data_IF_030143175579
#
_entry.id   IF_030143175579
#
_cell.length_a   1.000
_cell.length_b   1.000
_cell.length_c   1.000
_cell.angle_alpha   90.00
_cell.angle_beta   90.00
_cell.angle_gamma   90.00
#
_symmetry.space_group_name_H-M   'P 1'
#
loop_
_entity.id
_entity.type
_entity.pdbx_description
1 polymer ?
#
# COMPACT_ATOMS: atom_id res chain seq x y z
N UNK A 1 14.81 0.39 -9.71
CA UNK A 1 14.72 2.10 -9.90
C UNK A 1 14.58 2.40 -8.48
N UNK A 2 13.58 2.08 -7.57
CA UNK A 2 13.17 2.08 -6.53
C UNK A 2 14.50 1.76 -5.66
N UNK A 3 15.23 0.66 -5.47
CA UNK A 3 16.42 0.44 -4.78
C UNK A 3 17.20 1.49 -4.80
N UNK A 4 17.37 2.28 -6.46
CA UNK A 4 18.56 3.30 -6.90
C UNK A 4 18.14 4.49 -5.84
N UNK A 5 16.77 4.41 -5.74
CA UNK A 5 16.15 5.98 -5.06
C UNK A 5 16.36 5.84 -3.50
N UNK A 6 16.25 4.69 -2.63
CA UNK A 6 16.45 3.95 -1.23
C UNK A 6 18.41 3.88 -1.18
N UNK A 7 19.25 3.35 -2.21
CA UNK A 7 20.32 4.00 -1.80
C UNK A 7 20.99 5.01 -1.71
N UNK A 8 20.47 6.10 -2.84
CA UNK A 8 20.20 7.61 -2.65
C UNK A 8 20.70 8.18 -1.17
N UNK A 9 19.07 7.43 -0.61
CA UNK A 9 18.72 7.94 0.72
C UNK A 9 19.53 7.45 2.02
N UNK A 10 20.17 6.80 1.77
CA UNK A 10 20.98 5.96 2.63
C UNK A 10 22.40 6.56 2.66
N UNK A 11 23.36 6.90 1.14
CA UNK A 11 24.45 7.49 1.09
C UNK A 11 24.04 8.82 1.12
N UNK A 12 23.01 9.41 1.57
CA UNK A 12 23.25 11.03 1.72
C UNK A 12 23.02 10.74 3.99
N UNK A 13 22.61 9.24 4.39
CA UNK A 13 22.65 9.30 6.14
C UNK A 13 23.80 8.82 6.07
N UNK A 14 24.59 8.48 5.30
CA UNK A 14 26.04 7.80 5.54
C UNK A 14 26.97 8.88 5.39
N UNK A 15 26.92 9.37 4.61
CA UNK A 15 27.91 10.80 4.35
C UNK A 15 27.40 12.01 5.75
N UNK A 16 26.35 12.04 6.19
CA UNK A 16 26.13 12.92 7.22
C UNK A 16 26.59 11.89 8.68
N UNK A 17 27.16 10.46 8.73
CA UNK A 17 27.76 9.72 9.57
C UNK A 17 26.19 9.70 10.84
N UNK A 18 25.01 9.64 10.37
CA UNK A 18 24.00 9.02 10.83
C UNK A 18 23.94 7.46 10.81
N UNK A 19 24.05 6.89 10.13
CA UNK A 19 23.84 5.33 9.82
C UNK A 19 25.75 5.08 9.90
N UNK A 20 25.57 3.57 10.26
CA UNK A 20 27.16 2.55 9.90
C UNK A 20 26.71 2.27 8.62
N UNK A 21 28.14 1.82 7.57
CA UNK A 21 27.96 1.21 6.33
C UNK A 21 27.21 -0.26 6.30
N UNK A 22 27.64 -0.98 7.97
CA UNK A 22 27.10 -2.12 8.14
C UNK A 22 25.89 -1.83 8.11
N UNK A 23 25.00 -1.59 7.89
CA UNK A 23 23.54 -0.82 8.10
C UNK A 23 23.02 -0.19 7.30
N UNK A 24 23.59 -0.36 5.60
CA UNK A 24 23.01 0.32 4.68
C UNK A 24 22.08 -0.54 3.60
N UNK A 25 22.29 -1.86 3.97
CA UNK A 25 21.27 -2.61 3.40
C UNK A 25 20.06 -2.70 4.07
N UNK A 26 20.23 -2.56 5.50
CA UNK A 26 18.66 -2.31 6.47
C UNK A 26 17.69 -1.53 6.05
N UNK A 27 18.56 -0.42 6.40
CA UNK A 27 18.20 1.06 5.05
C UNK A 27 17.81 1.03 4.06
N UNK A 28 18.71 0.90 2.99
CA UNK A 28 18.35 0.61 2.03
C UNK A 28 16.33 -0.21 1.87
N UNK A 29 16.60 -1.50 2.39
CA UNK A 29 15.59 -2.05 2.35
C UNK A 29 14.14 -1.21 2.80
N UNK A 30 14.58 -0.41 4.51
CA UNK A 30 13.57 0.15 5.27
C UNK A 30 12.98 1.07 3.82
N UNK A 31 14.00 2.13 3.82
CA UNK A 31 12.94 2.64 2.47
C UNK A 31 12.56 2.38 1.37
N UNK A 32 12.94 1.42 0.66
CA UNK A 32 12.21 0.73 -0.08
C UNK A 32 10.65 0.24 0.33
N UNK A 33 10.65 0.20 1.66
CA UNK A 33 9.52 -0.58 2.35
C UNK A 33 8.52 0.97 1.74
N UNK A 34 9.35 1.88 2.63
CA UNK A 34 8.82 3.54 2.88
C UNK A 34 7.92 4.07 2.09
N UNK A 35 9.03 4.16 0.26
CA UNK A 35 8.55 4.45 -0.47
C UNK A 35 7.45 3.92 -1.06
N UNK A 36 7.50 2.54 -1.50
CA UNK A 36 6.15 1.43 -2.04
C UNK A 36 5.14 1.55 -1.35
N UNK A 37 5.22 1.58 -0.43
CA UNK A 37 4.13 2.00 0.83
C UNK A 37 3.26 3.12 0.63
N UNK A 38 3.96 4.11 0.54
CA UNK A 38 3.50 5.81 0.27
C UNK A 38 3.06 5.83 -1.18
N UNK A 39 3.65 5.03 -2.49
CA UNK A 39 3.09 4.50 -3.37
C UNK A 39 1.68 4.62 -3.88
N UNK A 40 1.17 3.32 -3.18
CA UNK A 40 0.28 2.51 -3.03
C UNK A 40 -0.58 3.09 -1.91
N UNK A 41 -0.54 4.04 -0.91
CA UNK A 41 -1.39 4.94 -0.49
C UNK A 41 -1.99 6.32 -1.12
N UNK A 42 -0.67 6.29 -1.94
CA UNK A 42 -1.72 7.44 -2.90
C UNK A 42 -2.32 7.30 -4.28
N UNK A 43 -1.98 5.88 -4.71
CA UNK A 43 -2.68 5.26 -5.83
C UNK A 43 -4.09 4.95 -5.34
N UNK A 44 -4.20 4.23 -3.78
CA UNK A 44 -5.79 4.20 -3.52
C UNK A 44 -6.69 4.84 -3.14
N UNK A 45 -6.03 6.16 -2.62
CA UNK A 45 -6.40 7.56 -2.32
C UNK A 45 -6.94 8.36 -3.10
N UNK A 46 -6.17 8.31 -4.57
CA UNK A 46 -6.17 8.45 -5.55
C UNK A 46 -7.85 8.49 -6.19
N UNK A 47 -7.64 6.78 -6.21
CA UNK A 47 -8.79 5.74 -7.01
C UNK A 47 -10.43 6.24 -5.93
N UNK A 48 -10.07 6.10 -4.74
CA UNK A 48 -11.22 6.33 -3.71
C UNK A 48 -11.70 7.71 -3.70
N UNK A 49 -11.28 9.00 -4.43
CA UNK A 49 -11.59 9.98 -4.72
C UNK A 49 -12.04 10.52 -6.06
N UNK A 50 -11.37 9.16 -6.65
CA UNK A 50 -12.22 9.24 -8.18
C UNK A 50 -13.30 8.89 -8.38
N UNK A 51 -13.54 7.62 -7.72
CA UNK A 51 -14.74 6.91 -7.56
C UNK A 51 -15.71 7.52 -6.42
N UNK A 52 -15.70 8.49 -5.84
CA UNK A 52 -16.56 9.04 -4.46
C UNK A 52 -16.79 7.69 -3.73
N UNK A 53 -15.57 7.25 -3.36
CA UNK A 53 -15.20 6.20 -2.50
C UNK A 53 -14.77 6.33 -1.65
N UNK A 54 -14.23 7.63 -1.19
CA UNK A 54 -13.30 8.02 -0.05
C UNK A 54 -13.36 7.09 1.53
N UNK A 55 -14.70 7.00 1.65
CA UNK A 55 -14.84 6.57 3.44
C UNK A 55 -13.86 4.75 3.14
N UNK A 56 -14.26 4.02 2.01
CA UNK A 56 -14.27 2.69 1.22
C UNK A 56 -12.64 2.43 1.48
N UNK A 57 -12.15 3.46 1.21
CA UNK A 57 -10.48 3.65 0.91
C UNK A 57 -9.41 4.10 1.95
N UNK A 58 -10.46 4.79 2.83
CA UNK A 58 -9.80 5.07 4.31
C UNK A 58 -9.61 3.65 5.12
N UNK A 59 -10.91 3.23 5.20
CA UNK A 59 -10.88 1.84 5.78
C UNK A 59 -10.39 0.53 5.27
N UNK A 60 -10.01 0.66 4.16
CA UNK A 60 -8.91 -0.33 3.56
C UNK A 60 -7.97 0.10 4.00
N UNK A 61 -6.88 1.36 3.88
CA UNK A 61 -5.95 1.50 3.88
C UNK A 61 -5.38 1.32 5.71
N UNK A 62 -6.45 1.74 6.70
CA UNK A 62 -6.11 2.06 7.97
C UNK A 62 -6.05 -0.26 8.11
N UNK A 63 -6.76 -0.88 7.90
CA UNK A 63 -6.82 -2.22 8.16
C UNK A 63 -5.61 -2.81 7.44
N UNK A 64 -5.50 -2.52 6.35
CA UNK A 64 -4.14 -3.09 5.62
C UNK A 64 -3.09 -2.64 5.45
N UNK A 65 -2.81 -1.63 6.63
CA UNK A 65 -1.63 -1.23 7.19
C UNK A 65 -1.04 -2.16 8.46
N UNK A 66 -2.61 -1.36 9.57
CA UNK A 66 -2.11 -2.59 10.40
C UNK A 66 -1.99 -3.82 10.48
N UNK A 67 -2.84 -4.97 9.75
CA UNK A 67 -2.63 -5.85 9.43
C UNK A 67 -0.64 -5.97 8.44
N UNK A 68 -0.39 -5.28 8.38
CA UNK A 68 0.58 -5.48 7.20
C UNK A 68 1.93 -5.01 8.08
N UNK A 69 1.98 -4.32 9.15
CA UNK A 69 2.83 -3.74 10.23
C UNK A 69 2.87 -5.48 11.07
N UNK A 70 1.71 -6.07 11.49
CA UNK A 70 2.04 -7.21 12.44
C UNK A 70 2.07 -8.28 11.96
N UNK A 71 2.61 -8.46 10.28
CA UNK A 71 2.34 -9.47 9.33
C UNK A 71 4.29 -10.24 9.24
N UNK A 72 4.82 -8.31 9.27
CA UNK A 72 6.13 -8.05 8.91
C UNK A 72 6.15 -7.81 7.19
N UNK A 73 4.88 -8.41 5.87
CA UNK A 73 4.72 -8.20 5.05
C UNK A 73 5.72 -9.40 4.55
N UNK A 74 4.65 -9.93 3.54
CA UNK A 74 5.72 -11.15 2.25
C UNK A 74 6.55 -10.18 1.19
N UNK A 75 7.24 -10.03 1.24
CA UNK A 75 8.46 -9.24 0.29
C UNK A 75 8.73 -10.24 -0.69
N UNK A 76 7.74 -9.89 -1.94
CA UNK A 76 7.61 -10.88 -3.28
C UNK A 76 9.26 -10.33 -3.73
N UNK A 77 9.66 -11.12 -4.45
CA UNK A 77 11.28 -10.65 -5.11
C UNK A 77 11.14 -9.38 -6.13
N UNK A 78 10.29 -9.10 -6.39
CA UNK A 78 9.90 -8.43 -7.43
C UNK A 78 9.02 -7.10 -6.39
N UNK A 79 9.19 -5.49 -7.05
CA UNK A 79 8.24 -4.79 -6.07
C UNK A 79 6.88 -4.25 -6.84
N UNK A 80 7.35 -4.67 -8.13
CA UNK A 80 5.54 -4.39 -8.67
C UNK A 80 4.77 -5.48 -8.36
N UNK A 81 5.12 -6.66 -7.81
CA UNK A 81 4.37 -7.99 -7.66
C UNK A 81 3.26 -7.31 -5.95
N UNK A 82 4.06 -6.79 -5.22
CA UNK A 82 3.05 -6.55 -4.13
C UNK A 82 2.05 -5.15 -3.91
N UNK A 83 2.81 -3.91 -5.43
CA UNK A 83 1.96 -2.82 -5.65
C UNK A 83 0.31 -3.46 -6.24
N UNK A 84 0.89 -4.59 -7.57
CA UNK A 84 -0.07 -5.27 -8.10
C UNK A 84 -1.39 -5.68 -7.11
N UNK A 85 -0.58 -6.63 -6.09
CA UNK A 85 -2.03 -7.45 -4.80
C UNK A 85 -2.08 -6.30 -4.52
N UNK A 86 -1.62 -5.97 -3.79
CA UNK A 86 -2.29 -4.46 -3.23
C UNK A 86 -3.67 -3.63 -3.90
N UNK A 87 -3.12 -3.13 -4.87
CA UNK A 87 -4.14 -2.16 -5.85
C UNK A 87 -5.20 -3.37 -6.38
N UNK A 88 -5.06 -4.52 -6.34
CA UNK A 88 -6.41 -5.94 -6.91
C UNK A 88 -7.02 -5.89 -5.60
N UNK A 89 -6.45 -6.09 -4.47
CA UNK A 89 -7.20 -6.62 -3.35
C UNK A 89 -8.11 -4.98 -3.38
N UNK A 90 -7.69 -3.99 -3.27
CA UNK A 90 -8.74 -2.73 -3.36
C UNK A 90 -9.76 -2.82 -4.66
N UNK A 91 -9.39 -3.05 -5.73
CA UNK A 91 -10.32 -3.24 -6.23
C UNK A 91 -11.28 -4.52 -5.99
N UNK A 92 -11.19 -5.55 -5.73
CA UNK A 92 -11.79 -6.59 -5.08
C UNK A 92 -12.90 -6.21 -4.05
N UNK A 93 -12.32 -5.44 -3.23
CA UNK A 93 -13.10 -4.81 -1.97
C UNK A 93 -14.32 -3.88 -3.06
N UNK A 94 -13.93 -3.07 -3.77
CA UNK A 94 -14.68 -2.17 -4.31
C UNK A 94 -15.94 -3.03 -4.95
N UNK A 95 -15.55 -4.16 -5.75
CA UNK A 95 -16.68 -4.94 -6.29
C UNK A 95 -17.21 -5.67 -5.22
N UNK A 96 -16.98 -5.89 -4.03
CA UNK A 96 -17.56 -6.74 -3.51
C UNK A 96 -18.78 -5.61 -2.82
N UNK A 97 -18.72 -4.51 -2.15
CA UNK A 97 -19.27 -3.17 -1.56
C UNK A 97 -20.50 -3.43 -2.69
N UNK A 98 -19.81 -2.86 -3.83
CA UNK A 98 -20.75 -2.48 -5.35
C UNK A 98 -22.00 -3.91 -4.92
N UNK A 99 -21.73 -5.32 -5.00
CA UNK A 99 -22.20 -6.17 -5.22
C UNK A 99 -23.37 -6.28 -4.06
N UNK A 100 -23.13 -5.61 -3.17
CA UNK A 100 -23.53 -5.78 -1.50
C UNK A 100 -25.01 -5.39 -1.46
N UNK A 101 -24.59 -3.49 -2.28
CA UNK A 101 -25.62 -2.31 -2.17
C UNK A 101 -26.38 -3.16 -2.91
N UNK A 102 -26.58 -3.48 -4.21
CA UNK A 102 -27.04 -3.96 -5.30
C UNK A 102 -28.30 -5.29 -4.25
N UNK A 103 -27.49 -5.79 -4.19
CA UNK A 103 -28.46 -6.70 -3.14
C UNK A 103 -29.46 -6.59 -2.21
N UNK A 104 -28.93 -5.89 -1.51
CA UNK A 104 -29.77 -4.94 -0.32
C UNK A 104 -30.91 -4.31 -0.86
N UNK A 105 -30.52 -3.46 -1.85
CA UNK A 105 -31.31 -2.73 -3.13
C UNK A 105 -32.53 -3.55 -3.37
N UNK A 106 -31.84 -4.71 -3.72
CA UNK A 106 -33.02 -5.63 -4.79
C UNK A 106 -34.07 -6.27 -3.97
N UNK A 107 -33.56 -6.77 -2.05
CA UNK A 107 -34.35 -7.30 -0.87
C UNK A 107 -35.26 -6.21 -0.52
N UNK A 108 -34.84 -4.85 -0.84
CA UNK A 108 -35.87 -3.72 -0.43
C UNK A 108 -37.02 -3.40 -1.24
N UNK A 109 -36.73 -3.91 -2.62
CA UNK A 109 -37.72 -3.91 -4.12
C UNK A 109 -38.88 -4.60 -3.66
N UNK A 110 -38.43 -6.35 -3.55
CA UNK A 110 -39.09 -7.47 -3.38
C UNK A 110 -40.19 -7.33 -1.81
N UNK A 111 -39.50 -7.27 -1.15
CA UNK A 111 -40.02 -6.94 0.54
C UNK A 111 -40.73 -5.78 1.04
#
# INVERSE_FOLDING_TARGET
>A
MLYVLSTRLVDILLNNKIIKEKERDIYAYGFQIIISSMIGILIVGAIGLIFIRFIESVLFLVVFISIREYTGGYHAKTFLSCSVIFISMFFTLLMFTEMIYKSFELYHIIF
#
